data_IF_478606927537
#
_entry.id   IF_478606927537
#
_cell.length_a   1.000
_cell.length_b   1.000
_cell.length_c   1.000
_cell.angle_alpha   90.00
_cell.angle_beta   90.00
_cell.angle_gamma   90.00
#
_symmetry.space_group_name_H-M   'P 1'
#
loop_
_entity.id
_entity.type
_entity.pdbx_description
1 polymer ?
#
# COMPACT_ATOMS: atom_id res chain seq x y z
N UNK A 1 -18.63 9.70 22.97
CA UNK A 1 -17.12 9.22 22.96
C UNK A 1 -16.65 8.01 22.60
N UNK A 2 -17.76 6.74 22.11
CA UNK A 2 -17.19 5.37 21.96
C UNK A 2 -16.85 4.90 20.41
N UNK A 3 -17.14 6.06 19.81
CA UNK A 3 -16.69 5.34 18.28
C UNK A 3 -15.38 5.63 17.75
N UNK A 4 -14.20 6.08 18.45
CA UNK A 4 -12.85 6.23 17.97
C UNK A 4 -12.16 4.89 17.93
N UNK A 5 -12.76 3.53 19.07
CA UNK A 5 -12.13 2.55 19.53
C UNK A 5 -11.96 1.84 18.81
N UNK A 6 -12.94 2.07 17.52
CA UNK A 6 -13.37 0.68 16.33
C UNK A 6 -12.59 1.11 15.01
N UNK A 7 -11.53 1.90 14.76
CA UNK A 7 -10.72 1.80 13.75
C UNK A 7 -9.25 0.88 13.43
N UNK A 8 -9.89 0.71 12.30
CA UNK A 8 -8.80 -0.72 12.13
C UNK A 8 -7.03 -0.28 11.97
N UNK A 9 -7.01 1.35 11.74
CA UNK A 9 -5.39 1.60 11.71
C UNK A 9 -5.38 1.88 13.81
N UNK A 10 -5.76 1.97 14.67
CA UNK A 10 -5.50 1.98 15.95
C UNK A 10 -5.39 -0.09 16.44
N UNK A 11 -5.76 -0.65 16.31
CA UNK A 11 -6.01 -1.97 16.55
C UNK A 11 -4.13 -2.37 15.46
N UNK A 12 -3.92 -2.00 14.46
CA UNK A 12 -2.79 -2.34 14.00
C UNK A 12 -1.56 -2.00 14.66
N UNK A 13 -1.76 -0.75 15.45
CA UNK A 13 -0.16 -0.24 16.14
C UNK A 13 -0.37 -0.66 17.57
N UNK A 14 -1.39 -1.32 17.52
CA UNK A 14 -1.34 -2.37 19.28
C UNK A 14 -0.60 -3.60 18.84
N UNK A 15 -1.13 -4.17 17.70
CA UNK A 15 -0.63 -5.87 17.34
C UNK A 15 0.76 -5.62 16.91
N UNK A 16 1.39 -4.34 16.38
CA UNK A 16 2.95 -4.22 16.71
C UNK A 16 3.62 -4.16 17.60
N UNK A 17 3.15 -3.64 18.32
CA UNK A 17 3.97 -3.25 19.65
C UNK A 17 3.70 -4.23 20.78
N UNK A 18 2.55 -5.38 20.72
CA UNK A 18 1.68 -6.09 21.61
C UNK A 18 2.17 -7.62 21.35
N UNK A 19 1.43 -7.76 19.91
CA UNK A 19 1.76 -9.17 19.49
C UNK A 19 3.49 -9.67 18.88
N UNK A 20 4.16 -8.53 18.63
CA UNK A 20 5.52 -8.54 17.72
C UNK A 20 6.17 -8.07 18.37
N UNK A 21 6.36 -7.06 19.41
CA UNK A 21 7.61 -6.10 19.85
C UNK A 21 8.06 -5.44 18.64
N UNK A 22 7.83 -5.40 17.82
CA UNK A 22 8.25 -4.50 16.46
C UNK A 22 7.89 -3.19 16.78
N UNK A 23 8.70 -1.94 17.48
CA UNK A 23 8.48 -0.69 18.08
C UNK A 23 8.80 0.17 17.04
N UNK A 24 9.61 -0.14 15.89
CA UNK A 24 10.14 0.54 15.08
C UNK A 24 9.08 0.70 14.06
N UNK A 25 8.72 -0.18 13.86
CA UNK A 25 7.42 0.03 12.68
C UNK A 25 5.84 -0.06 13.60
N UNK A 26 5.71 -0.03 14.59
CA UNK A 26 4.54 0.87 15.31
C UNK A 26 4.53 2.30 15.04
N UNK A 27 6.15 3.05 15.41
CA UNK A 27 6.28 4.45 15.68
C UNK A 27 5.77 4.83 14.83
N UNK A 28 6.45 4.29 12.80
CA UNK A 28 5.93 4.57 12.08
C UNK A 28 4.89 4.92 11.75
N UNK A 29 3.46 3.59 12.09
CA UNK A 29 2.52 3.35 11.85
C UNK A 29 1.84 4.39 12.64
N UNK A 30 2.23 4.57 14.09
CA UNK A 30 1.80 5.71 14.84
C UNK A 30 1.92 7.00 14.45
N UNK A 31 3.06 7.59 13.97
CA UNK A 31 3.47 9.23 12.88
C UNK A 31 2.44 9.06 11.64
N UNK A 32 2.39 8.25 10.71
CA UNK A 32 0.87 8.34 9.79
C UNK A 32 -0.16 8.24 10.15
N UNK A 33 -0.72 7.95 11.30
CA UNK A 33 -2.07 8.03 11.95
C UNK A 33 -2.07 9.27 12.28
N UNK A 34 -1.29 9.64 12.93
CA UNK A 34 -1.37 11.05 13.72
C UNK A 34 -1.20 11.93 12.47
N UNK A 35 -0.36 11.93 11.30
CA UNK A 35 -0.06 12.52 10.36
C UNK A 35 -1.54 13.01 9.59
N UNK A 36 -1.86 11.86 9.64
CA UNK A 36 -3.44 11.91 8.67
C UNK A 36 -5.09 12.54 9.33
N UNK A 37 -4.86 12.20 10.73
CA UNK A 37 -5.63 12.69 11.58
C UNK A 37 -5.68 14.34 12.37
N UNK A 38 -4.41 14.80 12.45
CA UNK A 38 -4.55 16.15 12.76
C UNK A 38 -3.13 16.70 12.71
N UNK A 39 -2.27 16.36 12.28
CA UNK A 39 -1.19 17.40 11.93
C UNK A 39 -0.94 17.91 10.57
N UNK A 40 -1.84 17.46 9.18
CA UNK A 40 -1.46 17.80 8.14
C UNK A 40 -3.05 18.74 7.88
N UNK A 41 -3.17 19.39 6.72
CA UNK A 41 -4.45 20.01 6.02
C UNK A 41 -5.20 18.24 5.38
N UNK A 42 -6.42 18.64 5.44
CA UNK A 42 -7.28 17.92 4.40
C UNK A 42 -6.60 17.50 3.31
N UNK A 43 -6.64 18.36 2.25
CA UNK A 43 -5.52 17.94 1.16
C UNK A 43 -4.71 16.89 1.07
N UNK A 44 -3.36 17.73 1.95
CA UNK A 44 -2.36 16.92 2.25
C UNK A 44 -2.43 15.34 3.23
N UNK A 45 -3.22 15.29 4.12
CA UNK A 45 -3.47 13.88 4.74
C UNK A 45 -4.37 13.52 3.26
N UNK A 46 -4.89 13.67 2.33
CA UNK A 46 -5.81 12.96 1.20
C UNK A 46 -4.78 12.35 0.82
N UNK A 47 -3.45 13.05 -0.09
CA UNK A 47 -2.57 12.76 -0.70
C UNK A 47 -1.75 11.42 -0.30
N UNK A 48 -1.35 12.02 0.76
CA UNK A 48 -0.66 10.74 1.95
C UNK A 48 -1.44 9.25 2.46
N UNK A 49 -2.66 9.42 2.11
CA UNK A 49 -3.56 7.75 1.94
C UNK A 49 -3.86 7.61 0.49
N UNK A 50 -3.29 8.54 -0.36
CA UNK A 50 -4.03 8.26 -1.93
C UNK A 50 -2.68 7.04 -2.63
N UNK A 51 -1.32 7.54 -1.99
CA UNK A 51 -0.35 6.93 -2.86
C UNK A 51 -0.17 5.32 -1.89
N UNK A 52 -1.37 5.06 -1.16
CA UNK A 52 -0.30 4.08 -0.16
C UNK A 52 -1.14 2.64 -0.64
N UNK A 53 -2.47 2.41 -0.94
CA UNK A 53 -2.79 1.46 -1.45
C UNK A 53 -3.65 1.85 -2.89
N UNK A 54 -4.00 0.67 -3.49
CA UNK A 54 -4.84 0.72 -5.04
C UNK A 54 -5.84 0.17 -4.55
N UNK A 55 -7.17 0.01 -5.27
CA UNK A 55 -7.76 -0.57 -5.32
C UNK A 55 -8.40 -0.55 -6.89
N UNK A 56 -7.97 -2.04 -7.36
CA UNK A 56 -8.51 -2.33 -8.47
C UNK A 56 -9.67 -2.61 -8.63
N UNK A 57 -10.40 -3.42 -7.67
CA UNK A 57 -11.84 -4.24 -7.98
C UNK A 57 -12.76 -3.28 -7.03
N UNK A 58 -12.65 -2.28 -6.11
CA UNK A 58 -13.64 -1.31 -5.66
C UNK A 58 -13.65 -1.93 -4.38
N UNK A 59 -14.33 -1.24 -3.47
CA UNK A 59 -14.90 -2.47 -2.72
C UNK A 59 -14.25 -2.24 -0.79
N UNK A 60 -14.55 -1.88 0.17
CA UNK A 60 -13.87 -1.79 1.15
C UNK A 60 -13.43 -2.73 1.56
N UNK A 61 -11.96 -2.59 2.30
CA UNK A 61 -10.82 -4.03 2.43
C UNK A 61 -10.29 -4.24 1.36
N UNK A 62 -10.65 -4.28 0.52
CA UNK A 62 -9.98 -4.75 -1.09
C UNK A 62 -8.58 -3.60 -1.55
N UNK A 63 -8.19 -3.37 -0.75
CA UNK A 63 -6.97 -2.34 -0.81
C UNK A 63 -5.48 -3.14 -0.73
N UNK A 64 -4.78 -2.94 -1.92
CA UNK A 64 -3.56 -3.81 -1.87
C UNK A 64 -2.49 -2.87 -1.36
N UNK A 65 -1.16 -2.52 -0.72
CA UNK A 65 -0.20 -2.03 -1.07
C UNK A 65 0.49 -2.04 -2.13
N UNK A 66 0.58 -0.30 -2.42
CA UNK A 66 1.27 0.17 -3.48
C UNK A 66 2.52 -0.44 -4.32
N UNK A 67 3.42 -0.82 -3.14
CA UNK A 67 4.49 -1.98 -3.81
C UNK A 67 4.27 -2.85 -3.92
N UNK A 68 3.11 -4.00 -3.38
CA UNK A 68 2.95 -4.67 -3.87
C UNK A 68 2.32 -5.14 -5.89
N UNK A 69 1.14 -4.17 -5.47
CA UNK A 69 1.00 -3.96 -7.06
C UNK A 69 2.04 -3.43 -7.92
N UNK A 70 2.98 -2.96 -7.55
CA UNK A 70 3.97 -2.86 -8.86
C UNK A 70 4.65 -3.79 -8.37
N UNK A 71 5.45 -4.81 -7.49
CA UNK A 71 5.59 -6.03 -8.15
C UNK A 71 4.61 -6.78 -8.50
N UNK A 72 3.39 -7.39 -8.74
CA UNK A 72 2.75 -7.88 -8.78
C UNK A 72 2.56 -6.88 -10.96
N UNK A 73 2.88 -6.52 -11.40
CA UNK A 73 2.85 -5.39 -12.37
C UNK A 73 4.24 -6.19 -13.18
N UNK A 74 5.59 -6.10 -12.23
CA UNK A 74 6.48 -6.47 -12.68
C UNK A 74 6.72 -7.57 -13.10
N UNK A 75 6.44 -8.72 -12.43
CA UNK A 75 5.97 -10.42 -12.44
C UNK A 75 5.30 -10.56 -13.66
N UNK A 76 4.21 -9.85 -13.98
CA UNK A 76 3.19 -10.10 -15.09
C UNK A 76 3.91 -9.99 -16.03
N UNK A 77 4.66 -8.84 -16.45
CA UNK A 77 6.06 -8.27 -17.81
C UNK A 77 6.84 -9.09 -17.86
N UNK A 78 7.44 -9.59 -16.41
CA UNK A 78 8.44 -10.45 -16.67
C UNK A 78 7.81 -11.62 -17.39
N UNK A 79 7.27 -11.89 -17.08
CA UNK A 79 6.42 -13.02 -17.30
C UNK A 79 6.11 -13.26 -18.94
N UNK A 80 5.27 -11.93 -19.64
CA UNK A 80 4.73 -11.91 -20.50
C UNK A 80 6.84 -11.93 -21.46
N UNK A 81 7.34 -11.43 -20.85
CA UNK A 81 8.78 -10.98 -21.75
C UNK A 81 9.46 -12.51 -21.57
N UNK A 82 9.30 -13.26 -20.97
CA UNK A 82 10.04 -14.59 -20.84
C UNK A 82 9.14 -15.92 -22.00
N UNK A 83 7.83 -15.48 -22.10
CA UNK A 83 6.87 -16.45 -22.90
C UNK A 83 7.19 -16.03 -24.50
N UNK A 84 7.68 -14.42 -24.63
CA UNK A 84 8.38 -14.20 -26.29
C UNK A 84 9.77 -14.66 -26.48
N UNK A 85 10.03 -15.31 -25.93
CA UNK A 85 11.32 -15.75 -25.69
C UNK A 85 12.31 -14.96 -26.80
N UNK A 86 13.76 -15.56 -27.80
CA UNK A 86 14.57 -14.60 -28.71
C UNK A 86 13.91 -14.38 -29.52
N UNK A 87 12.51 -13.71 -29.88
CA UNK A 87 11.92 -13.14 -31.06
C UNK A 87 11.27 -11.68 -30.00
N UNK A 88 11.97 -11.33 -29.46
CA UNK A 88 12.28 -10.07 -28.27
C UNK A 88 12.88 -9.01 -29.30
N UNK A 89 11.96 -8.39 -30.30
CA UNK A 89 13.06 -7.24 -30.75
C UNK A 89 12.57 -6.08 -30.07
N UNK A 90 12.69 -4.42 -30.26
CA UNK A 90 12.42 -3.70 -29.49
C UNK A 90 11.17 -2.71 -29.76
N UNK A 91 11.02 -3.83 -31.04
CA UNK A 91 8.87 -2.74 -31.15
C UNK A 91 7.87 -3.75 -30.72
N UNK A 92 8.73 -5.30 -30.33
CA UNK A 92 7.48 -6.03 -29.71
C UNK A 92 7.34 -6.05 -28.04
N UNK A 93 8.36 -5.16 -27.94
CA UNK A 93 9.11 -5.08 -26.19
C UNK A 93 8.08 -3.44 -25.81
N UNK A 94 7.60 -2.42 -27.12
CA UNK A 94 7.18 -1.28 -26.47
C UNK A 94 6.06 -1.20 -26.49
N UNK A 95 5.09 -2.50 -26.33
CA UNK A 95 4.02 -2.55 -26.50
C UNK A 95 3.33 -2.94 -24.55
N UNK A 96 4.70 -3.23 -24.24
CA UNK A 96 4.05 -4.04 -22.78
C UNK A 96 4.56 -3.10 -21.56
#
# INVERSE_FOLDING_TARGET
MEQAARSPQRAMVSCFVCAYGHTKYAFAAFHVIAATQTTQTPHQARCLIWNRTVNNKGGPGRNISMDQRVEHLNNFTKGMLKGLGPNLTEIAARCC
#
